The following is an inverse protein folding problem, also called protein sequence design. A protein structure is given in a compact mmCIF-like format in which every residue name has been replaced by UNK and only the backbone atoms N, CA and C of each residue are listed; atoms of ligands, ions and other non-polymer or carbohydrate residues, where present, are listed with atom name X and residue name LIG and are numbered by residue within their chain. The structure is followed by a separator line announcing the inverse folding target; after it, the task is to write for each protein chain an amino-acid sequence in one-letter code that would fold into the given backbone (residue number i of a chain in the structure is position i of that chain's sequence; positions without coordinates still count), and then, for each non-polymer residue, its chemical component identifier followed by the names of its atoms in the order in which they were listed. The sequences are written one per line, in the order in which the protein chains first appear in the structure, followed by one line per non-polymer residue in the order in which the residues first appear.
data_IF_288356822171
#
_entry.id   IF_288356822171
#
_cell.length_a   1.000
_cell.length_b   1.000
_cell.length_c   1.000
_cell.angle_alpha   90.00
_cell.angle_beta   90.00
_cell.angle_gamma   90.00
#
_symmetry.space_group_name_H-M   'P 1'
#
loop_
_entity.id
_entity.type
_entity.pdbx_description
1 polymer ?
#
# COMPACT_ATOMS: atom_id res chain seq x y z
N UNK A 1 6.53 -16.66 -6.00
CA UNK A 1 5.31 -15.10 -5.85
C UNK A 1 4.14 -15.50 -5.68
N UNK A 2 3.63 -15.06 -5.15
CA UNK A 2 1.40 -15.17 -5.45
C UNK A 2 1.37 -14.25 -6.25
N UNK A 3 0.50 -14.64 -7.31
CA UNK A 3 -0.15 -13.06 -7.83
C UNK A 3 -1.59 -12.31 -7.06
N UNK A 4 -1.60 -10.81 -7.58
CA UNK A 4 -2.62 -10.21 -6.66
C UNK A 4 -3.91 -10.87 -7.37
N UNK A 5 -5.03 -11.03 -6.14
CA UNK A 5 -6.39 -12.18 -6.07
C UNK A 5 -7.34 -10.63 -6.98
N UNK A 6 -7.37 -10.08 -6.09
CA UNK A 6 -8.84 -8.89 -6.82
C UNK A 6 -8.17 -8.19 -7.70
N UNK A 7 -7.01 -7.13 -8.34
CA UNK A 7 -6.48 -6.71 -8.69
C UNK A 7 -6.30 -7.13 -10.19
N UNK A 8 -7.03 -6.52 -11.30
CA UNK A 8 -6.39 -6.79 -12.43
C UNK A 8 -5.43 -7.12 -13.19
N UNK A 9 -4.55 -7.69 -14.23
CA UNK A 9 -3.11 -7.50 -14.58
C UNK A 9 -2.53 -6.03 -15.06
N UNK A 10 -3.79 -4.86 -15.56
CA UNK A 10 -3.69 -3.66 -15.65
C UNK A 10 -3.55 -2.95 -14.58
N UNK A 11 -4.47 -2.81 -13.71
CA UNK A 11 -4.23 -2.27 -12.34
C UNK A 11 -3.04 -2.43 -11.42
N UNK A 12 -2.85 -4.26 -11.43
CA UNK A 12 -1.32 -4.17 -10.87
C UNK A 12 -0.54 -3.17 -11.40
N UNK A 13 0.28 -3.01 -12.58
CA UNK A 13 0.59 -2.54 -13.42
C UNK A 13 0.96 -0.96 -13.48
N UNK A 14 -0.22 -0.16 -13.32
CA UNK A 14 -0.39 0.87 -12.96
C UNK A 14 0.06 1.25 -11.30
N UNK A 15 -0.85 0.14 -10.49
CA UNK A 15 -0.42 0.08 -8.67
C UNK A 15 1.07 0.18 -8.81
N UNK A 16 2.21 -1.06 -9.24
CA UNK A 16 3.69 -1.30 -9.54
C UNK A 16 4.06 0.66 -9.86
N UNK A 17 3.83 1.17 -10.74
CA UNK A 17 4.29 2.71 -11.18
C UNK A 17 4.06 3.41 -9.78
N UNK A 18 3.12 3.09 -9.20
CA UNK A 18 2.24 4.21 -8.32
C UNK A 18 3.26 3.77 -7.12
N UNK A 19 3.62 2.66 -6.82
CA UNK A 19 4.26 2.46 -5.33
C UNK A 19 5.52 2.74 -5.34
N UNK A 20 6.10 2.70 -6.91
CA UNK A 20 7.87 2.60 -6.87
C UNK A 20 7.89 4.42 -6.48
N UNK A 21 6.96 5.10 -7.26
CA UNK A 21 6.86 6.76 -7.44
C UNK A 21 6.80 6.57 -5.71
N UNK A 22 5.53 6.88 -5.07
CA UNK A 22 5.07 6.90 -3.80
C UNK A 22 6.01 6.34 -2.71
N UNK A 23 6.86 6.07 -2.78
CA UNK A 23 7.13 4.60 -1.48
C UNK A 23 8.65 5.03 -0.96
N UNK A 24 8.25 5.94 0.21
CA UNK A 24 9.80 6.15 1.23
C UNK A 24 10.96 5.11 0.73
N UNK A 25 12.16 6.12 -0.19
CA UNK A 25 13.67 5.53 -0.05
C UNK A 25 14.51 6.73 0.46
N UNK A 26 15.96 5.69 0.77
CA UNK A 26 16.82 6.41 2.00
C UNK A 26 16.64 5.97 3.14
N UNK A 27 17.60 6.40 3.98
CA UNK A 27 17.48 5.66 6.00
C UNK A 27 17.57 4.36 5.99
N UNK A 28 18.03 3.67 5.03
CA UNK A 28 17.35 2.40 5.15
C UNK A 28 16.10 1.35 4.71
N UNK A 29 15.49 2.43 4.16
CA UNK A 29 14.36 1.99 3.35
C UNK A 29 14.34 1.04 1.59
N UNK A 30 15.18 1.22 1.44
CA UNK A 30 16.11 0.60 -0.09
C UNK A 30 15.64 -0.79 -0.17
N UNK A 31 14.47 -1.44 0.78
CA UNK A 31 14.51 -3.02 0.26
C UNK A 31 13.36 -3.30 -0.60
N UNK A 32 13.86 -4.66 -1.26
CA UNK A 32 13.06 -4.50 -3.01
C UNK A 32 11.71 -5.24 -2.12
N UNK A 33 10.84 -4.46 -1.55
CA UNK A 33 9.42 -5.30 -1.30
C UNK A 33 8.31 -4.69 -1.92
N UNK A 34 8.52 -3.92 -3.30
CA UNK A 34 7.33 -3.48 -4.06
C UNK A 34 6.58 -4.38 -4.20
N UNK A 35 6.90 -5.52 -4.37
CA UNK A 35 6.12 -6.72 -5.21
C UNK A 35 4.98 -7.20 -3.58
N UNK A 36 5.63 -7.25 -2.70
CA UNK A 36 4.80 -7.56 -1.41
C UNK A 36 3.84 -6.34 -0.69
N UNK A 37 4.53 -5.19 -1.35
CA UNK A 37 3.69 -4.06 -0.85
C UNK A 37 2.32 -4.11 -1.68
N UNK A 38 2.36 -4.62 -3.22
CA UNK A 38 1.11 -4.67 -3.89
C UNK A 38 0.51 -5.86 -3.64
N UNK A 39 0.98 -6.98 -3.00
CA UNK A 39 0.24 -7.76 -2.76
C UNK A 39 -0.20 -7.65 -1.37
N UNK A 40 -0.24 -6.77 -0.36
CA UNK A 40 -0.64 -6.28 0.94
C UNK A 40 -2.15 -5.34 0.24
N UNK A 41 -1.52 -4.32 -0.78
CA UNK A 41 -2.83 -3.40 -0.54
C UNK A 41 -4.15 -4.05 -1.78
N UNK A 42 -3.44 -5.29 -2.57
CA UNK A 42 -4.34 -6.51 -3.12
C UNK A 42 -5.11 -7.36 -2.10
N UNK A 43 -4.76 -7.33 -0.73
CA UNK A 43 -5.36 -7.91 0.58
C UNK A 43 -5.34 -7.27 1.27
N UNK A 44 -5.81 -5.38 1.39
CA UNK A 44 -6.90 -4.68 2.15
C UNK A 44 -8.07 -4.24 0.70
N UNK A 45 -7.91 -4.38 -0.08
CA UNK A 45 -8.91 -3.60 -0.98
C UNK A 45 -10.52 -4.55 -0.63
N UNK A 46 -10.50 -6.04 -0.18
CA UNK A 46 -11.76 -5.98 0.07
C UNK A 46 -12.31 -5.40 1.82
N UNK A 47 -11.40 -4.96 2.45
CA UNK A 47 -11.51 -3.72 3.57
C UNK A 47 -12.09 -2.27 3.21
N UNK A 48 -12.25 -1.65 1.79
CA UNK A 48 -12.24 -0.80 1.47
C UNK A 48 -14.28 -0.69 1.70
N UNK A 49 -14.44 0.63 2.23
CA UNK A 49 -15.76 0.50 1.22
C UNK A 49 -16.34 0.24 0.19
N UNK A 50 -17.35 0.11 -0.14
CA UNK A 50 -17.66 -0.40 -1.45
C UNK A 50 -17.36 0.40 -2.37
N UNK A 51 -18.05 2.27 -2.06
CA UNK A 51 -18.10 3.34 -3.08
C UNK A 51 -16.84 3.34 -3.66
N UNK A 52 -15.40 3.20 -2.66
CA UNK A 52 -13.80 2.96 -2.62
C UNK A 52 -13.32 2.02 -3.84
N UNK A 53 -13.85 0.90 -3.34
CA UNK A 53 -13.58 -0.40 -4.07
C UNK A 53 -14.22 -0.22 -5.24
N UNK A 54 -15.22 -0.19 -6.03
CA UNK A 54 -15.64 0.27 -6.78
C UNK A 54 -14.97 1.65 -7.83
N UNK A 55 -15.07 2.73 -7.36
CA UNK A 55 -14.41 3.65 -7.79
C UNK A 55 -12.56 3.54 -7.99
N UNK A 56 -11.71 2.67 -7.42
CA UNK A 56 -10.70 2.42 -7.45
C UNK A 56 -9.98 1.97 -9.50
N UNK A 57 -11.01 0.77 -9.38
CA UNK A 57 -10.11 0.52 -11.20
C UNK A 57 -10.58 1.48 -12.16
N UNK A 58 -11.71 2.69 -11.95
CA UNK A 58 -11.84 3.95 -12.82
C UNK A 58 -11.04 4.80 -12.20
N UNK A 59 -10.18 5.04 -10.95
CA UNK A 59 -9.31 6.06 -10.62
C UNK A 59 -8.17 5.32 -11.25
N UNK A 60 -7.45 4.57 -11.55
CA UNK A 60 -6.74 4.20 -11.63
C UNK A 60 -6.33 3.88 -13.37
N UNK A 61 -7.75 3.73 -14.18
CA UNK A 61 -7.48 4.49 -15.48
C UNK A 61 -7.28 5.54 -15.48
N UNK A 62 -8.03 6.54 -14.47
CA UNK A 62 -7.89 7.96 -14.67
C UNK A 62 -6.35 8.41 -15.04
N UNK A 63 -5.79 7.83 -13.57
CA UNK A 63 -4.31 8.04 -13.40
C UNK A 63 -3.40 7.65 -14.92
N UNK A 64 -3.61 6.71 -15.45
CA UNK A 64 -3.02 5.93 -16.57
C UNK A 64 -3.01 6.82 -17.58
N UNK A 65 -4.50 7.49 -17.76
CA UNK A 65 -4.74 8.55 -19.27
C UNK A 65 -4.30 9.88 -18.86
N UNK A 66 -4.31 10.39 -17.78
CA UNK A 66 -4.26 11.53 -17.25
C UNK A 66 -3.21 12.08 -17.56
N UNK A 67 -2.10 11.90 -17.88
CA UNK A 67 -0.54 12.60 -18.46
C UNK A 67 -1.39 12.75 -19.92
N UNK A 68 -1.90 12.53 -20.61
CA UNK A 68 -2.15 13.08 -22.05
C UNK A 68 -2.46 14.01 -22.46
N UNK A 69 -3.00 15.39 -21.61
CA UNK A 69 -3.27 16.73 -21.79
C UNK A 69 -1.88 17.16 -21.42
N UNK A 70 -1.01 16.77 -20.44
CA UNK A 70 -0.13 17.60 -18.91
C UNK A 70 1.46 17.37 -20.11
N UNK A 71 1.76 16.51 -20.78
CA UNK A 71 2.72 16.39 -21.09
C UNK A 71 3.00 16.08 -22.81
N UNK A 72 3.20 16.70 -23.08
CA UNK A 72 4.09 16.82 -24.86
C UNK A 72 3.68 15.67 -25.53
N UNK A 73 3.69 14.43 -24.54
CA UNK A 73 4.40 12.76 -25.33
C UNK A 73 3.19 11.96 -24.17
N UNK A 74 2.02 11.35 -25.07
CA UNK A 74 1.10 10.37 -24.76
C UNK A 74 1.86 9.28 -23.95
N UNK A 75 2.58 9.27 -22.66
CA UNK A 75 2.67 8.36 -22.06
C UNK A 75 2.08 7.82 -20.65
N UNK A 76 1.65 6.98 -20.80
CA UNK A 76 1.19 5.73 -19.51
C UNK A 76 1.93 5.74 -18.05
N UNK A 77 1.36 5.90 -17.66
CA UNK A 77 1.99 6.01 -15.81
C UNK A 77 2.50 4.53 -15.77
N UNK A 78 2.04 3.66 -16.25
CA UNK A 78 2.46 2.13 -16.31
C UNK A 78 3.92 2.18 -17.01
N UNK A 79 4.14 2.91 -17.61
CA UNK A 79 5.83 3.08 -18.75
C UNK A 79 6.60 4.24 -18.35
N UNK A 80 6.37 4.94 -17.21
CA UNK A 80 7.31 6.16 -17.11
C UNK A 80 8.28 5.90 -16.20
N UNK A 81 9.29 6.51 -16.39
CA UNK A 81 10.15 6.57 -15.25
C UNK A 81 9.79 6.79 -14.32
N UNK A 82 10.14 6.61 -12.86
CA UNK A 82 10.14 6.76 -11.42
C UNK A 82 9.87 8.47 -11.16
N UNK A 83 10.59 8.94 -11.70
CA UNK A 83 10.90 10.62 -11.62
C UNK A 83 9.78 11.49 -11.98
N UNK A 84 10.00 10.86 -13.29
CA UNK A 84 8.38 11.31 -13.77
C UNK A 84 6.92 11.15 -12.97
N UNK A 85 6.86 9.69 -12.52
CA UNK A 85 6.14 9.48 -12.49
C UNK A 85 5.30 10.14 -10.97
N UNK A 86 6.86 10.25 -10.54
CA UNK A 86 6.70 11.53 -8.97
C UNK A 86 6.36 12.46 -8.86
N UNK A 87 7.27 13.16 -10.08
CA UNK A 87 6.37 14.84 -10.29
C UNK A 87 5.21 14.96 -11.19
N UNK A 88 4.28 13.78 -11.79
CA UNK A 88 2.81 13.84 -12.07
C UNK A 88 2.25 13.43 -10.79
N UNK A 89 2.16 12.64 -10.33
CA UNK A 89 1.15 12.45 -8.95
C UNK A 89 1.36 13.48 -8.33
N UNK A 90 2.81 14.25 -7.71
CA UNK A 90 2.76 15.77 -7.28
C UNK A 90 1.92 16.79 -8.04
N UNK A 91 1.85 16.79 -9.29
CA UNK A 91 0.69 18.05 -9.76
C UNK A 91 -0.46 17.64 -9.67
N UNK A 92 -0.96 16.79 -9.77
CA UNK A 92 -2.40 15.71 -9.00
C UNK A 92 -2.92 16.12 -7.31
N UNK A 93 -1.61 16.08 -6.56
CA UNK A 93 -1.89 16.56 -5.56
C UNK A 93 -1.67 18.21 -5.27
N UNK A 94 -0.88 18.83 -6.39
CA UNK A 94 -0.94 19.95 -5.97
C UNK A 94 -2.09 20.81 -6.88
N UNK A 95 -3.30 20.09 -7.83
CA UNK A 95 -4.23 20.67 -8.28
C UNK A 95 -5.59 21.22 -7.76
N UNK A 96 -5.79 22.11 -8.40
CA UNK A 96 -7.25 23.01 -7.48
C UNK A 96 -8.36 21.61 -7.77
N UNK A 97 -8.51 20.57 -8.21
CA UNK A 97 -9.36 19.66 -8.87
C UNK A 97 -9.29 18.44 -7.27
N UNK A 98 -10.72 18.78 -6.62
CA UNK A 98 -10.28 18.10 -5.06
C UNK A 98 -10.58 16.42 -5.67
N UNK A 99 -11.04 16.32 -6.64
CA UNK A 99 -10.89 14.53 -7.14
C UNK A 99 -9.76 14.34 -7.16
N UNK A 100 -8.85 15.11 -7.87
CA UNK A 100 -7.43 14.52 -8.08
C UNK A 100 -6.47 14.53 -6.83
N UNK A 101 -6.85 15.37 -5.88
CA UNK A 101 -5.96 14.97 -4.85
C UNK A 101 -6.70 13.94 -4.14
N UNK A 102 -8.08 13.48 -3.84
CA UNK A 102 -8.23 12.48 -2.87
C UNK A 102 -7.56 11.33 -3.25
N UNK A 103 -8.15 10.82 -5.08
CA UNK A 103 -7.29 9.74 -5.62
C UNK A 103 -6.54 9.15 -4.77
N UNK A 104 -5.37 10.58 -5.86
CA UNK A 104 -3.64 10.27 -4.70
C UNK A 104 -3.36 9.99 -3.46
N UNK A 105 -4.08 10.87 -2.67
CA UNK A 105 -4.10 10.61 -1.74
C UNK A 105 -4.36 9.17 -0.49
N UNK A 106 -5.42 8.83 -1.59
CA UNK A 106 -6.09 7.61 -1.23
C UNK A 106 -5.12 6.18 -1.49
N UNK A 107 -4.22 6.49 -2.59
CA UNK A 107 -3.14 5.32 -3.07
C UNK A 107 -1.81 5.87 -2.48
N UNK A 108 -1.81 7.31 -1.99
CA UNK A 108 -0.39 6.87 -0.79
C UNK A 108 -0.83 6.36 0.44
N UNK A 109 -2.39 6.51 1.37
CA UNK A 109 -2.18 6.08 2.21
C UNK A 109 -2.37 4.45 2.46
N UNK A 110 -3.20 3.75 1.45
CA UNK A 110 -2.73 2.05 0.60
C UNK A 110 -1.64 2.12 0.89
N UNK A 111 -0.80 2.17 0.10
CA UNK A 111 0.74 2.38 -0.35
C UNK A 111 1.32 2.14 1.04
N UNK A 112 1.49 3.49 1.89
CA UNK A 112 1.82 3.17 2.98
C UNK A 112 1.24 2.55 4.21
N UNK A 113 -0.01 2.34 4.07
CA UNK A 113 -0.31 1.44 5.18
C UNK A 113 0.65 -0.20 4.66
N UNK A 114 0.10 -0.32 3.67
CA UNK A 114 0.95 -1.42 3.79
C UNK A 114 2.94 -1.68 3.25
N UNK A 115 3.20 -0.43 3.38
CA UNK A 115 4.61 -0.59 3.28
C UNK A 115 5.30 -0.52 4.63
N UNK A 116 4.12 0.37 6.21
CA UNK A 116 4.81 0.18 7.61
C UNK A 116 4.32 -1.15 7.98
N UNK A 117 3.38 -1.67 7.48
CA UNK A 117 3.06 -3.16 8.00
C UNK A 117 3.71 -4.10 7.70
N UNK A 118 4.87 -3.81 6.64
CA UNK A 118 5.85 -4.67 6.36
C UNK A 118 6.85 -5.33 7.64
N UNK A 119 6.95 -6.70 7.90
CA UNK A 119 8.27 -6.72 8.48
C UNK A 119 9.34 -6.52 8.45
N UNK A 120 10.10 -6.22 7.29
CA UNK A 120 11.37 -5.87 7.40
C UNK A 120 11.49 -4.48 7.38
N UNK A 121 10.91 -3.57 7.38
CA UNK A 121 10.42 -2.02 7.61
C UNK A 121 10.22 -1.65 8.94
N UNK A 122 8.88 -2.73 9.69
CA UNK A 122 9.42 -2.71 11.17
C UNK A 122 10.55 -2.66 11.96
N UNK A 123 11.13 -4.03 11.68
CA UNK A 123 12.45 -3.92 11.67
C UNK A 123 13.62 -3.05 11.58
N UNK A 124 13.57 -2.23 10.27
CA UNK A 124 14.74 -1.70 9.96
C UNK A 124 14.30 0.08 11.04
N UNK A 125 13.05 0.19 11.45
CA UNK A 125 12.11 1.00 11.95
C UNK A 125 12.77 0.88 13.65
N UNK A 126 13.48 -0.44 14.12
CA UNK A 126 13.70 -0.90 15.57
C UNK A 126 12.16 -1.64 16.57
N UNK A 127 11.32 -1.67 15.71
CA UNK A 127 9.91 -1.77 16.29
C UNK A 127 10.22 -3.39 16.29
N UNK A 128 9.90 -4.18 17.51
CA UNK A 128 9.73 -5.76 17.60
C UNK A 128 8.44 -5.72 18.09
N UNK A 129 7.47 -5.82 17.01
CA UNK A 129 5.75 -6.48 17.18
C UNK A 129 5.89 -8.07 17.36
N UNK A 130 6.28 -8.33 16.24
CA UNK A 130 6.78 -10.18 16.04
C UNK A 130 6.89 -10.74 17.40
N UNK A 131 7.93 -10.20 18.23
CA UNK A 131 8.60 -10.72 19.68
C UNK A 131 7.13 -10.12 20.42
N UNK A 132 6.69 -8.87 20.44
CA UNK A 132 5.31 -8.68 21.63
C UNK A 132 4.22 -9.28 21.06
N UNK A 133 3.66 -9.76 19.96
CA UNK A 133 3.06 -11.07 19.51
C UNK A 133 3.27 -11.77 20.53
N UNK A 134 4.55 -12.56 19.96
CA UNK A 134 4.69 -14.22 20.53
C UNK A 134 4.02 -13.81 22.11
N UNK A 135 4.99 -12.88 22.63
CA UNK A 135 5.03 -12.71 24.25
C UNK A 135 3.21 -12.93 24.79
N UNK A 136 2.44 -12.08 24.26
CA UNK A 136 0.89 -11.77 24.83
C UNK A 136 0.19 -13.12 24.14
N UNK A 137 0.45 -13.60 23.28
CA UNK A 137 0.12 -14.77 22.95
C UNK A 137 0.81 -16.46 23.69
N UNK A 138 1.57 -16.51 23.98
CA UNK A 138 2.12 -17.26 25.02
C UNK A 138 1.50 -16.49 26.64
N UNK A 139 1.36 -15.19 26.61
CA UNK A 139 0.36 -15.22 27.84
C UNK A 139 -1.02 -15.54 28.30
N UNK A 140 -1.27 -14.81 27.19
CA UNK A 140 -3.12 -15.64 27.14
C UNK A 140 -2.75 -16.99 27.04
N UNK A 141 -2.10 -17.69 26.09
CA UNK A 141 -2.48 -19.39 26.30
C UNK A 141 -1.72 -19.49 27.48
N UNK A 142 -0.77 -19.28 28.38
CA UNK A 142 -0.48 -19.70 30.32
C UNK A 142 -2.01 -19.43 30.85
N UNK A 143 -2.06 -18.72 30.32
CA UNK A 143 -3.40 -18.02 31.50
C UNK A 143 -4.81 -18.73 31.25
N UNK A 144 -5.31 -19.21 29.75
CA UNK A 144 -6.08 -19.97 29.40
C UNK A 144 -6.13 -21.35 29.58
N UNK A 145 -5.24 -21.85 29.70
CA UNK A 145 -4.47 -23.43 30.15
C UNK A 145 -4.40 -23.71 31.79
N UNK A 146 -4.24 -21.95 32.58
CA UNK A 146 -4.66 -21.38 33.84
C UNK A 146 -6.17 -21.84 34.36
N UNK A 147 -7.55 -21.35 33.05
CA UNK A 147 -8.89 -21.36 33.88
C UNK A 147 -9.00 -23.18 33.53
N UNK A 148 -8.53 -23.91 32.75
CA UNK A 148 -8.08 -25.47 32.82
C UNK A 148 -7.79 -26.13 34.13
N UNK A 149 -6.86 -25.38 34.71
CA UNK A 149 -6.22 -26.01 36.28
C UNK A 149 -6.08 -25.33 37.41
N UNK A 150 -7.34 -24.48 38.05
CA UNK A 150 -8.31 -24.74 39.18
C UNK A 150 -7.24 -23.69 40.62
N UNK A 151 -7.98 -22.32 40.20
CA UNK A 151 -7.78 -21.55 42.10
C UNK A 151 -9.30 -21.23 41.94
N UNK A 152 -9.62 -21.14 43.61
CA UNK A 152 -10.76 -21.56 44.37
C UNK A 152 -12.10 -20.52 44.16
N UNK A 153 -13.18 -21.11 44.61
CA UNK A 153 -14.45 -20.35 43.93
C UNK A 153 -14.41 -19.18 44.84
#
# INVERSE_FOLDING_TARGET
MSAPRHLSPSSAAILRAVIAAIRPRGHGFDQPIDEDVLLEVDRCLPCLPALARAALPLGLRLLEWGPAPFFRRFTRLSAMPRDEARAYLQGWLDSRLALRRLLVHGLRALVFLAFYQHPSVLRAMGVGWDRRLAETVRLRADTLDREKYGYPR
#
